data_IF_105492762479
#
_entry.id   IF_105492762479
#
_cell.length_a   1.000
_cell.length_b   1.000
_cell.length_c   1.000
_cell.angle_alpha   90.00
_cell.angle_beta   90.00
_cell.angle_gamma   90.00
#
_symmetry.space_group_name_H-M   'P 1'
#
loop_
_entity.id
_entity.type
_entity.pdbx_description
1 polymer ?
#
# COMPACT_ATOMS: atom_id res chain seq x y z
N UNK A 1 -8.51 6.72 -22.90
CA UNK A 1 -7.44 6.55 -22.68
C UNK A 1 -6.25 5.10 -23.43
N UNK A 2 -5.25 5.57 -23.88
CA UNK A 2 -4.66 4.24 -24.27
C UNK A 2 -2.94 4.53 -23.54
N UNK A 3 -2.70 2.81 -23.00
CA UNK A 3 -1.70 3.04 -22.13
C UNK A 3 -1.00 2.06 -23.07
N UNK A 4 0.40 1.99 -23.46
CA UNK A 4 1.61 1.57 -24.29
C UNK A 4 2.70 0.65 -23.46
N UNK A 5 2.90 -0.28 -23.72
CA UNK A 5 4.05 -1.00 -22.43
C UNK A 5 5.06 -1.68 -23.48
N UNK A 6 6.41 -1.34 -23.46
CA UNK A 6 7.31 -2.14 -24.22
C UNK A 6 7.91 -3.24 -23.06
N UNK A 7 8.72 -3.89 -23.25
CA UNK A 7 9.35 -5.23 -22.73
C UNK A 7 10.53 -5.27 -23.26
N UNK A 8 11.61 -5.55 -22.04
CA UNK A 8 12.89 -5.97 -22.10
C UNK A 8 13.11 -7.55 -22.54
N UNK A 9 14.33 -8.07 -23.06
CA UNK A 9 14.11 -9.25 -23.28
C UNK A 9 13.82 -10.59 -22.21
N UNK A 10 13.88 -9.78 -21.02
CA UNK A 10 13.09 -11.11 -19.74
C UNK A 10 11.52 -10.74 -19.76
N UNK A 11 11.16 -9.87 -20.16
CA UNK A 11 9.52 -9.95 -20.08
C UNK A 11 9.49 -8.76 -19.05
N UNK A 12 9.92 -8.05 -18.57
CA UNK A 12 9.68 -6.93 -17.72
C UNK A 12 9.18 -6.07 -18.72
N UNK A 13 8.53 -4.46 -18.07
CA UNK A 13 8.37 -3.39 -18.45
C UNK A 13 9.25 -2.51 -18.50
N UNK A 14 10.12 -2.47 -20.01
CA UNK A 14 11.09 -1.65 -19.90
C UNK A 14 10.77 -0.05 -20.41
N UNK A 15 9.67 0.07 -20.92
CA UNK A 15 8.85 1.26 -20.91
C UNK A 15 7.56 1.24 -21.30
N UNK A 16 7.02 2.64 -20.77
CA UNK A 16 5.52 2.99 -20.57
C UNK A 16 5.04 3.97 -21.12
N UNK A 17 4.17 4.43 -21.88
CA UNK A 17 3.73 5.75 -22.00
C UNK A 17 2.27 5.89 -21.95
N UNK A 18 1.47 7.09 -21.99
CA UNK A 18 0.10 6.95 -21.92
C UNK A 18 -0.68 8.37 -22.84
N UNK A 19 -1.92 7.96 -23.48
CA UNK A 19 -2.27 8.90 -24.37
C UNK A 19 -3.31 9.37 -24.10
N UNK A 20 -3.96 10.37 -24.08
CA UNK A 20 -5.52 10.92 -24.47
C UNK A 20 -5.75 11.62 -25.45
N UNK A 21 -6.87 10.86 -26.02
CA UNK A 21 -7.22 11.09 -27.41
C UNK A 21 -6.31 11.75 -28.56
N UNK A 22 -5.51 10.66 -28.39
CA UNK A 22 -4.44 10.28 -29.63
C UNK A 22 -2.94 11.47 -29.04
N UNK A 23 -3.42 11.95 -27.97
CA UNK A 23 -2.44 13.10 -27.90
C UNK A 23 -1.48 12.02 -26.41
N UNK A 24 0.03 12.16 -26.36
CA UNK A 24 0.94 11.63 -25.44
C UNK A 24 1.01 12.73 -24.44
N UNK A 25 0.62 11.78 -23.27
CA UNK A 25 0.34 12.31 -21.57
C UNK A 25 1.86 12.45 -21.27
N UNK A 26 1.93 11.17 -20.63
CA UNK A 26 3.13 10.96 -20.37
C UNK A 26 4.13 9.69 -20.41
N UNK A 27 5.01 9.54 -20.22
CA UNK A 27 5.78 7.99 -20.29
C UNK A 27 6.65 8.26 -19.21
N UNK A 28 7.65 7.27 -19.38
CA UNK A 28 7.80 6.43 -18.07
C UNK A 28 9.32 5.27 -18.87
N UNK A 29 10.28 5.60 -18.59
CA UNK A 29 11.27 4.45 -18.65
C UNK A 29 12.35 3.70 -17.29
N UNK A 30 12.18 2.03 -17.91
CA UNK A 30 12.67 1.45 -16.46
C UNK A 30 13.37 0.88 -16.63
N UNK A 31 14.66 0.59 -15.43
CA UNK A 31 16.37 -0.14 -15.38
C UNK A 31 15.85 -1.15 -14.56
N UNK A 32 16.18 -1.94 -14.89
CA UNK A 32 16.14 -3.58 -13.44
C UNK A 32 17.26 -3.72 -13.02
N UNK A 33 17.94 -4.79 -12.13
CA UNK A 33 18.89 -5.38 -12.30
C UNK A 33 18.75 -6.93 -12.91
N UNK A 34 20.07 -7.66 -13.40
CA UNK A 34 20.64 -8.63 -13.87
C UNK A 34 20.51 -9.84 -13.12
N UNK A 35 19.44 -9.78 -11.52
CA UNK A 35 18.91 -10.62 -10.38
C UNK A 35 18.35 -11.53 -11.32
N UNK A 36 18.05 -12.74 -10.90
CA UNK A 36 17.07 -13.95 -11.07
C UNK A 36 16.02 -13.51 -10.67
N UNK A 37 15.49 -12.49 -9.53
CA UNK A 37 14.37 -11.83 -9.44
C UNK A 37 14.87 -10.33 -9.39
N UNK A 38 14.54 -9.97 -10.78
CA UNK A 38 15.01 -8.50 -11.41
C UNK A 38 13.71 -7.62 -10.41
N UNK A 39 14.64 -6.41 -10.28
CA UNK A 39 13.91 -5.45 -9.45
C UNK A 39 14.47 -4.13 -10.31
N UNK A 40 13.47 -3.22 -10.32
CA UNK A 40 13.78 -1.89 -10.33
C UNK A 40 14.69 -1.25 -9.97
N UNK A 41 16.00 -0.84 -10.43
CA UNK A 41 17.03 0.14 -10.21
C UNK A 41 16.89 1.61 -10.29
N UNK A 42 16.23 2.01 -11.62
CA UNK A 42 15.68 3.10 -11.73
C UNK A 42 14.62 3.18 -12.46
N UNK A 43 13.88 4.60 -12.57
CA UNK A 43 12.76 4.88 -13.25
C UNK A 43 13.20 6.03 -13.40
N UNK A 44 12.42 6.39 -14.83
CA UNK A 44 12.71 8.10 -15.42
C UNK A 44 11.40 8.69 -16.13
N UNK A 45 11.15 9.25 -15.22
CA UNK A 45 9.41 9.84 -15.40
C UNK A 45 9.86 11.50 -16.59
N UNK A 46 9.06 10.93 -17.92
CA UNK A 46 9.01 12.57 -19.19
C UNK A 46 7.53 13.00 -19.10
N UNK A 47 7.52 14.01 -19.40
CA UNK A 47 5.94 14.68 -20.06
C UNK A 47 5.55 14.31 -21.41
N UNK A 48 4.66 15.08 -22.09
CA UNK A 48 4.32 14.68 -23.08
C UNK A 48 5.20 15.13 -24.16
N UNK A 49 6.17 15.86 -24.07
CA UNK A 49 7.53 16.93 -24.81
C UNK A 49 8.69 15.82 -24.97
N UNK A 50 8.77 14.54 -23.87
CA UNK A 50 9.88 13.85 -23.86
C UNK A 50 10.59 14.69 -22.56
N UNK A 51 10.38 15.82 -22.33
CA UNK A 51 11.22 16.24 -21.18
C UNK A 51 11.42 15.18 -19.85
N UNK A 52 12.52 15.29 -19.46
CA UNK A 52 12.40 14.68 -18.04
C UNK A 52 11.77 15.57 -17.38
N UNK A 53 11.35 14.72 -16.26
CA UNK A 53 10.51 15.60 -15.18
C UNK A 53 11.25 15.32 -13.95
N UNK A 54 11.35 13.75 -13.73
CA UNK A 54 11.68 13.65 -12.80
C UNK A 54 12.42 11.87 -13.05
N UNK A 55 13.94 11.90 -11.79
CA UNK A 55 14.17 10.57 -11.93
C UNK A 55 14.32 9.93 -10.79
N UNK A 56 14.54 8.50 -10.84
CA UNK A 56 14.02 8.00 -9.47
C UNK A 56 15.26 6.50 -9.48
N UNK A 57 15.70 6.67 -8.37
CA UNK A 57 17.20 5.67 -8.10
C UNK A 57 16.63 4.40 -6.91
N UNK A 58 17.09 3.24 -7.29
CA UNK A 58 16.79 2.08 -5.70
C UNK A 58 18.23 1.52 -5.76
N UNK A 59 18.99 1.67 -4.47
CA UNK A 59 19.68 0.50 -4.21
C UNK A 59 19.25 -0.30 -2.96
N UNK A 60 19.64 -1.44 -3.25
CA UNK A 60 18.96 -2.82 -2.58
C UNK A 60 20.14 -3.41 -1.54
N UNK A 61 19.85 -3.62 -0.55
CA UNK A 61 20.57 -4.56 0.41
C UNK A 61 20.49 -6.31 0.08
N UNK A 62 19.56 -5.78 0.14
CA UNK A 62 18.84 -7.60 -0.60
C UNK A 62 17.59 -7.54 -1.52
N UNK A 63 16.96 -8.56 -2.03
CA UNK A 63 15.95 -8.56 -3.07
C UNK A 63 14.70 -8.22 -1.91
N UNK A 64 14.66 -7.84 -1.15
CA UNK A 64 13.57 -7.60 -0.75
C UNK A 64 12.87 -5.79 0.02
N UNK A 65 14.06 -5.45 0.14
CA UNK A 65 14.16 -3.94 0.47
C UNK A 65 15.05 -3.04 0.06
N UNK A 66 14.88 -2.14 -0.49
CA UNK A 66 15.61 -1.21 -1.10
C UNK A 66 16.36 -0.56 0.31
N UNK A 67 17.94 -0.09 0.48
CA UNK A 67 18.57 0.23 1.43
C UNK A 67 18.36 1.83 1.30
N UNK A 68 18.52 2.28 0.11
CA UNK A 68 18.60 3.35 -0.49
C UNK A 68 17.53 4.16 -1.76
N UNK A 69 16.64 5.52 -1.60
CA UNK A 69 16.08 5.63 -2.21
C UNK A 69 16.04 7.18 -2.80
N UNK A 70 16.73 7.92 -4.13
CA UNK A 70 17.08 8.76 -4.27
C UNK A 70 16.00 9.20 -5.54
N UNK A 71 15.45 10.69 -5.50
CA UNK A 71 14.66 11.36 -6.46
C UNK A 71 15.42 12.68 -7.36
N UNK A 72 15.94 12.98 -8.06
CA UNK A 72 15.91 14.00 -8.95
C UNK A 72 14.88 14.69 -9.85
N UNK A 73 15.15 16.16 -9.88
CA UNK A 73 14.24 16.95 -10.50
C UNK A 73 14.84 16.81 -12.34
N UNK A 74 14.51 17.55 -12.92
CA UNK A 74 14.82 17.52 -14.01
C UNK A 74 16.25 18.48 -14.45
N UNK A 75 16.89 18.94 -13.09
CA UNK A 75 17.85 19.49 -13.27
C UNK A 75 19.21 18.50 -12.64
N UNK A 76 18.72 17.72 -12.62
CA UNK A 76 19.47 16.73 -11.90
C UNK A 76 19.45 16.62 -9.95
N UNK A 77 18.73 17.55 -10.12
CA UNK A 77 18.76 17.58 -8.13
C UNK A 77 18.62 17.40 -7.21
N UNK A 78 18.64 16.37 -6.20
CA UNK A 78 18.37 15.65 -5.37
C UNK A 78 16.55 16.35 -4.70
N UNK A 79 15.67 16.11 -5.02
CA UNK A 79 14.73 16.53 -4.12
C UNK A 79 13.89 15.71 -3.41
N UNK A 80 14.72 14.47 -3.05
CA UNK A 80 14.32 13.73 -2.21
C UNK A 80 15.08 12.43 -1.77
N UNK A 81 15.70 12.43 -0.67
CA UNK A 81 16.54 11.03 0.05
C UNK A 81 15.89 10.34 1.05
N UNK A 82 15.73 8.93 0.84
CA UNK A 82 15.56 8.33 1.96
C UNK A 82 16.62 7.29 2.21
N UNK A 83 17.01 7.05 3.41
CA UNK A 83 18.51 5.78 3.37
C UNK A 83 17.79 5.12 4.99
N UNK A 84 18.01 3.36 4.71
CA UNK A 84 18.25 2.55 6.12
C UNK A 84 18.94 2.53 6.01
N UNK A 85 19.55 2.33 7.64
CA UNK A 85 21.12 1.54 8.00
C UNK A 85 20.39 0.30 8.21
N UNK A 86 21.74 -0.52 8.17
CA UNK A 86 21.40 -1.90 8.84
C UNK A 86 21.50 -2.22 10.26
N UNK A 87 20.98 -2.91 10.63
CA UNK A 87 20.39 -3.57 12.03
C UNK A 87 21.90 -3.77 12.52
N UNK A 88 22.67 -2.92 13.74
CA UNK A 88 23.34 -2.68 14.36
C UNK A 88 23.36 -2.82 15.96
N UNK A 89 23.95 -3.74 16.35
CA UNK A 89 23.47 -3.75 18.39
C UNK A 89 22.15 -3.50 18.20
N UNK A 90 21.79 -4.43 18.04
CA UNK A 90 20.18 -4.11 17.75
C UNK A 90 19.05 -2.87 17.59
N UNK A 91 19.95 -1.85 16.84
CA UNK A 91 19.61 -0.72 16.48
C UNK A 91 19.61 -0.66 15.05
N UNK A 92 18.88 0.63 14.28
CA UNK A 92 19.09 1.09 13.38
C UNK A 92 18.40 2.40 13.34
N UNK A 93 19.27 2.82 12.09
CA UNK A 93 19.04 4.81 11.86
C UNK A 93 18.21 5.03 10.38
N UNK A 94 17.13 5.69 10.30
CA UNK A 94 16.92 5.62 8.99
C UNK A 94 16.99 7.19 8.33
N UNK A 95 17.36 7.58 7.56
CA UNK A 95 17.14 9.08 7.69
C UNK A 95 16.41 9.53 6.33
N UNK A 96 15.45 10.47 6.50
CA UNK A 96 14.74 10.99 5.26
C UNK A 96 14.97 12.63 5.43
N UNK A 97 15.25 12.46 3.94
CA UNK A 97 16.30 14.36 3.14
C UNK A 97 14.95 14.82 2.76
N UNK A 98 15.14 16.31 2.33
CA UNK A 98 14.53 16.93 1.43
C UNK A 98 15.43 18.27 1.22
N UNK A 99 15.85 18.19 -0.51
CA UNK A 99 16.45 19.21 -0.65
C UNK A 99 17.92 19.07 -0.14
N UNK A 100 18.23 17.90 -0.30
CA UNK A 100 19.85 17.79 0.47
C UNK A 100 19.66 18.08 1.80
N UNK A 101 18.59 18.31 2.96
CA UNK A 101 18.66 18.83 3.77
C UNK A 101 17.93 17.66 4.94
N UNK A 102 18.24 16.88 5.99
CA UNK A 102 18.49 16.18 6.89
C UNK A 102 16.72 16.76 7.51
N UNK A 103 15.12 16.06 7.70
CA UNK A 103 13.97 16.67 7.96
C UNK A 103 14.07 15.75 9.07
N UNK A 104 13.75 14.36 8.79
CA UNK A 104 13.56 13.50 9.78
C UNK A 104 14.74 12.26 9.73
N UNK A 105 14.63 11.91 11.27
CA UNK A 105 15.45 10.05 11.11
C UNK A 105 14.56 9.21 11.96
N UNK A 106 14.52 8.13 12.20
CA UNK A 106 14.40 7.30 12.74
C UNK A 106 15.16 6.43 13.22
N UNK A 107 14.90 6.12 15.25
CA UNK A 107 16.08 5.60 15.50
C UNK A 107 14.94 4.38 16.28
N UNK A 108 15.33 3.29 16.22
CA UNK A 108 14.74 1.75 15.58
C UNK A 108 15.76 0.89 16.69
N UNK A 109 14.87 0.63 17.98
CA UNK A 109 15.21 -0.62 18.74
C UNK A 109 14.56 -2.10 18.48
N UNK A 110 15.32 -2.81 18.58
CA UNK A 110 14.54 -4.31 18.53
C UNK A 110 15.54 -5.13 19.59
N UNK A 111 14.37 -6.46 19.85
CA UNK A 111 14.96 -7.32 20.25
C UNK A 111 15.89 -8.79 20.09
N UNK A 112 16.23 -9.15 20.42
CA UNK A 112 17.27 -9.75 20.49
C UNK A 112 16.34 -11.28 18.76
N UNK A 113 15.28 -11.53 18.16
CA UNK A 113 15.17 -11.92 17.62
C UNK A 113 14.89 -10.72 16.17
N UNK A 114 15.63 -9.97 16.54
CA UNK A 114 15.58 -8.56 15.65
C UNK A 114 14.30 -8.60 15.30
N UNK A 115 12.48 -8.09 16.30
CA UNK A 115 11.98 -8.07 15.88
C UNK A 115 11.72 -6.62 17.00
N UNK A 116 10.96 -6.00 15.89
CA UNK A 116 10.89 -4.48 16.42
C UNK A 116 10.30 -3.69 17.66
N UNK A 117 11.40 -3.71 18.81
CA UNK A 117 10.88 -3.19 20.24
C UNK A 117 10.51 -1.48 20.07
N UNK A 118 11.26 -0.66 19.63
CA UNK A 118 10.44 0.73 19.92
C UNK A 118 11.02 1.22 18.84
N UNK A 119 10.49 2.72 18.00
CA UNK A 119 10.85 3.52 16.90
C UNK A 119 10.59 4.77 17.25
N UNK A 120 11.85 5.55 17.27
CA UNK A 120 11.46 7.36 17.67
C UNK A 120 12.13 7.61 16.58
N UNK A 121 11.12 8.58 16.57
CA UNK A 121 11.40 9.79 15.02
C UNK A 121 11.44 10.85 15.52
N UNK A 122 12.95 11.88 15.54
CA UNK A 122 13.48 12.57 15.53
C UNK A 122 12.80 13.79 14.25
N UNK A 123 12.48 14.80 14.65
CA UNK A 123 12.90 16.13 13.78
C UNK A 123 14.64 16.00 12.90
N UNK A 124 14.99 16.83 11.86
CA UNK A 124 16.06 16.73 11.35
C UNK A 124 17.26 17.73 12.30
N UNK A 125 16.54 18.40 13.74
CA UNK A 125 17.26 18.95 14.19
C UNK A 125 17.41 18.37 15.58
N UNK A 126 17.00 17.08 15.47
CA UNK A 126 17.35 16.49 16.92
C UNK A 126 16.14 16.37 18.35
N UNK A 127 15.09 16.76 17.67
CA UNK A 127 13.84 17.11 18.41
C UNK A 127 13.04 15.83 18.29
N UNK A 128 12.88 15.34 19.60
CA UNK A 128 11.86 14.18 19.58
C UNK A 128 10.52 14.55 18.93
N UNK A 129 10.09 13.52 18.09
CA UNK A 129 8.35 14.07 17.52
C UNK A 129 7.65 13.12 17.96
N UNK A 130 7.67 11.67 17.68
CA UNK A 130 6.88 10.36 18.43
C UNK A 130 7.83 9.66 18.65
N UNK A 131 7.47 8.41 19.57
CA UNK A 131 7.86 6.93 20.11
C UNK A 131 6.85 6.32 19.49
N UNK A 132 7.15 5.28 19.03
CA UNK A 132 6.42 4.18 18.68
C UNK A 132 6.71 2.72 19.47
N UNK A 133 5.75 2.28 20.62
CA UNK A 133 6.48 1.54 21.71
C UNK A 133 5.37 0.05 21.21
N UNK A 134 6.30 -0.48 21.02
CA UNK A 134 5.89 -2.01 20.77
C UNK A 134 5.47 -3.22 22.06
N UNK A 135 6.00 -2.83 23.02
CA UNK A 135 5.75 -3.94 24.36
C UNK A 135 4.52 -3.86 24.75
N UNK A 136 4.11 -4.97 24.88
CA UNK A 136 2.55 -5.51 25.01
C UNK A 136 2.21 -4.79 27.15
N UNK A 137 1.63 -3.96 27.23
CA UNK A 137 0.88 -4.33 28.96
C UNK A 137 -0.08 -5.07 29.11
N UNK A 138 -0.53 -5.54 30.21
CA UNK A 138 -1.21 -6.51 30.55
C UNK A 138 -2.80 -5.95 30.10
N UNK A 139 -3.45 -6.79 29.70
CA UNK A 139 -4.93 -6.27 29.41
C UNK A 139 -5.46 -6.00 30.71
N UNK A 140 -5.79 -4.74 30.03
CA UNK A 140 -6.39 -3.94 31.39
C UNK A 140 -5.47 -2.86 31.94
N UNK A 141 -4.37 -2.79 31.81
CA UNK A 141 -3.55 -2.03 32.11
C UNK A 141 -3.94 -0.30 31.08
N UNK A 142 -4.21 0.47 32.17
CA UNK A 142 -4.77 2.32 31.75
C UNK A 142 -2.93 2.24 30.94
N UNK A 143 -2.75 2.55 29.58
CA UNK A 143 -2.13 3.37 28.87
C UNK A 143 -2.20 4.56 29.09
N UNK A 144 -1.18 5.31 30.10
CA UNK A 144 -1.08 6.81 30.55
C UNK A 144 -0.94 6.90 29.36
N UNK A 145 -1.49 8.41 28.90
CA UNK A 145 -1.29 9.64 28.11
C UNK A 145 0.26 9.92 28.14
N UNK A 146 0.65 9.30 27.25
CA UNK A 146 2.36 10.12 26.90
C UNK A 146 2.25 10.89 25.72
N UNK A 147 1.95 12.37 25.80
CA UNK A 147 2.00 13.00 24.62
C UNK A 147 2.76 12.82 23.01
N UNK A 148 3.86 12.14 22.93
CA UNK A 148 3.81 10.76 21.86
C UNK A 148 4.18 10.18 21.87
N UNK A 149 3.52 8.79 22.26
CA UNK A 149 3.46 7.49 22.62
C UNK A 149 2.59 7.28 21.51
N UNK A 150 2.82 5.88 20.68
CA UNK A 150 1.80 5.21 20.00
C UNK A 150 2.01 4.02 20.85
N UNK A 151 1.50 3.49 21.43
CA UNK A 151 1.56 1.82 21.77
C UNK A 151 0.56 0.94 21.46
N UNK A 152 1.64 0.01 20.79
CA UNK A 152 0.80 -1.52 19.93
C UNK A 152 0.67 -2.76 20.99
N UNK A 153 -0.64 -3.14 21.37
CA UNK A 153 -0.67 -4.11 21.88
C UNK A 153 -1.07 -5.30 20.70
N UNK A 154 -0.63 -6.67 20.97
CA UNK A 154 -0.89 -7.99 19.92
C UNK A 154 -1.28 -8.82 20.40
N UNK A 155 -2.67 -9.32 20.18
CA UNK A 155 -2.98 -11.32 20.57
C UNK A 155 -2.92 -11.62 19.45
N UNK A 156 -2.67 -13.53 19.51
CA UNK A 156 -3.19 -13.94 18.62
C UNK A 156 -4.09 -15.03 19.31
N UNK A 157 -4.74 -15.88 18.51
CA UNK A 157 -5.95 -16.95 18.81
C UNK A 157 -6.02 -17.62 17.79
N UNK A 158 -6.01 -18.97 17.92
CA UNK A 158 -6.27 -20.36 16.89
C UNK A 158 -8.06 -20.84 17.24
N UNK A 159 -8.24 -20.86 16.71
CA UNK A 159 -9.80 -21.90 16.82
C UNK A 159 -9.46 -23.25 16.68
N UNK A 160 -10.97 -23.98 16.74
CA UNK A 160 -10.79 -25.37 16.18
C UNK A 160 -10.80 -25.47 14.73
N UNK A 161 -11.22 -24.47 14.35
CA UNK A 161 -11.13 -24.99 12.28
C UNK A 161 -9.68 -24.38 11.59
N UNK A 162 -8.91 -23.75 12.59
CA UNK A 162 -7.17 -23.66 12.15
C UNK A 162 -7.95 -22.07 11.75
N UNK A 163 -8.71 -21.19 12.05
CA UNK A 163 -8.40 -19.89 12.23
C UNK A 163 -7.64 -19.36 12.53
N UNK A 164 -6.76 -18.24 12.29
CA UNK A 164 -6.01 -17.65 13.61
C UNK A 164 -6.45 -15.77 13.75
N UNK A 165 -6.79 -15.52 14.99
CA UNK A 165 -6.90 -14.27 15.04
C UNK A 165 -6.51 -13.44 15.26
N UNK A 166 -5.96 -12.50 14.85
CA UNK A 166 -4.59 -11.34 15.53
C UNK A 166 -5.86 -10.11 15.57
N UNK A 167 -5.40 -9.60 17.13
CA UNK A 167 -6.32 -8.81 17.33
C UNK A 167 -4.83 -7.41 17.79
N UNK A 168 -5.35 -6.40 17.71
CA UNK A 168 -4.62 -4.97 17.64
C UNK A 168 -4.61 -3.95 18.53
N UNK A 169 -4.53 -3.51 19.30
CA UNK A 169 -5.07 -2.30 20.28
C UNK A 169 -3.75 -1.26 19.55
N UNK A 170 -4.18 -0.52 19.26
CA UNK A 170 -3.38 0.79 19.06
C UNK A 170 -3.78 2.34 19.32
N UNK A 171 -3.19 3.04 20.03
CA UNK A 171 -3.49 4.66 20.93
C UNK A 171 -2.41 5.28 19.65
N UNK A 172 -3.20 6.42 19.20
CA UNK A 172 -2.86 7.43 17.99
C UNK A 172 -1.84 8.81 19.25
N UNK A 173 -1.64 9.46 18.59
CA UNK A 173 -0.77 10.93 19.13
C UNK A 173 -1.76 11.66 19.66
N UNK A 174 -3.03 11.60 19.55
CA UNK A 174 -4.13 12.19 20.01
C UNK A 174 -5.16 11.21 21.41
N UNK A 175 -4.53 10.29 21.72
CA UNK A 175 -4.63 9.65 22.57
C UNK A 175 -6.12 8.62 22.46
N UNK A 176 -6.56 8.58 21.03
CA UNK A 176 -7.17 7.58 20.53
C UNK A 176 -7.04 6.31 20.04
N UNK A 177 -8.12 5.29 20.97
CA UNK A 177 -7.47 3.90 20.97
C UNK A 177 -8.10 3.60 19.79
N UNK A 178 -7.81 2.13 18.88
CA UNK A 178 -7.94 2.02 17.52
C UNK A 178 -8.04 0.46 17.84
N UNK A 179 -9.00 -0.65 17.61
CA UNK A 179 -8.96 -1.64 17.30
C UNK A 179 -8.97 -2.45 16.10
N UNK A 180 -7.38 -3.26 15.72
CA UNK A 180 -7.75 -3.78 14.39
C UNK A 180 -7.80 -5.22 14.65
N UNK A 181 -8.66 -6.27 13.91
CA UNK A 181 -8.66 -7.74 13.81
C UNK A 181 -8.60 -8.01 12.35
N UNK A 182 -7.53 -8.92 12.72
CA UNK A 182 -7.29 -9.88 11.39
C UNK A 182 -7.67 -11.10 11.34
N UNK A 183 -7.90 -11.91 10.35
CA UNK A 183 -8.28 -13.37 10.63
C UNK A 183 -7.83 -14.05 8.98
N UNK A 184 -6.76 -15.20 9.18
CA UNK A 184 -6.70 -15.93 8.48
C UNK A 184 -7.48 -16.97 8.93
N UNK A 185 -7.17 -17.76 7.22
CA UNK A 185 -7.92 -19.24 6.70
C UNK A 185 -6.62 -20.32 7.26
N UNK A 186 -7.39 -21.54 7.34
CA UNK A 186 -5.99 -22.43 7.44
C UNK A 186 -4.83 -22.36 6.62
N UNK A 187 -5.17 -21.97 5.63
CA UNK A 187 -3.73 -21.77 4.80
C UNK A 187 -2.99 -20.68 5.07
N UNK A 188 -2.99 -19.74 5.94
CA UNK A 188 -2.67 -18.55 6.40
C UNK A 188 -2.86 -17.27 5.86
N UNK A 189 -4.00 -17.22 4.99
CA UNK A 189 -4.67 -16.70 3.71
C UNK A 189 -5.31 -15.51 4.53
N UNK A 190 -5.27 -13.99 4.72
CA UNK A 190 -6.20 -13.04 5.14
C UNK A 190 -7.22 -13.42 4.44
N UNK A 191 -8.68 -13.46 5.05
CA UNK A 191 -10.07 -13.33 4.75
C UNK A 191 -10.76 -12.61 5.63
N UNK A 192 -10.30 -11.92 6.28
CA UNK A 192 -10.93 -10.22 7.30
C UNK A 192 -10.33 -9.65 8.07
N UNK A 193 -10.43 -8.51 7.95
CA UNK A 193 -10.36 -7.08 8.43
C UNK A 193 -10.83 -6.07 9.20
N UNK A 194 -10.92 -5.70 10.54
CA UNK A 194 -11.96 -4.63 10.79
C UNK A 194 -10.62 -3.67 11.76
N UNK A 195 -11.44 -2.68 11.82
CA UNK A 195 -10.47 -1.43 12.49
C UNK A 195 -11.81 -0.34 12.83
N UNK A 196 -11.71 -0.87 14.39
CA UNK A 196 -12.53 0.42 15.46
C UNK A 196 -12.02 1.34 15.60
N UNK A 197 -12.79 2.57 16.65
CA UNK A 197 -12.38 3.97 16.80
C UNK A 197 -12.67 4.02 18.49
N UNK A 198 -12.22 3.77 19.32
CA UNK A 198 -12.55 4.53 20.74
C UNK A 198 -13.28 3.06 21.71
N UNK A 199 -13.56 3.63 23.12
CA UNK A 199 -14.29 2.66 23.29
C UNK A 199 -15.86 2.05 23.17
N UNK A 200 -16.05 2.69 22.15
CA UNK A 200 -17.89 2.22 21.14
C UNK A 200 -17.15 1.49 19.98
N UNK A 201 -16.09 1.63 19.79
CA UNK A 201 -15.74 0.23 18.66
C UNK A 201 -16.36 1.09 17.29
N UNK A 202 -16.64 2.20 17.31
CA UNK A 202 -16.71 3.07 15.80
C UNK A 202 -16.27 2.41 14.97
N UNK A 203 -16.93 1.78 13.88
CA UNK A 203 -16.38 1.19 12.90
C UNK A 203 -15.80 2.00 11.92
N UNK A 204 -14.52 1.62 11.26
CA UNK A 204 -13.80 2.35 10.54
C UNK A 204 -13.93 1.87 8.82
N UNK A 205 -13.66 0.69 9.11
CA UNK A 205 -12.90 0.35 8.15
C UNK A 205 -13.47 -1.26 8.11
N UNK A 206 -13.98 -2.30 7.15
CA UNK A 206 -14.12 -3.90 7.53
C UNK A 206 -13.64 -3.85 5.76
N UNK A 207 -13.17 -5.36 5.76
CA UNK A 207 -12.95 -6.03 4.66
C UNK A 207 -13.01 -7.38 4.44
N UNK A 208 -13.54 -7.90 3.60
CA UNK A 208 -13.45 -9.58 3.43
C UNK A 208 -13.26 -9.96 2.30
N UNK A 209 -12.44 -11.07 2.31
CA UNK A 209 -11.77 -11.43 1.32
C UNK A 209 -12.33 -12.80 0.60
N UNK A 210 -12.99 -13.55 -0.42
CA UNK A 210 -13.36 -14.80 -0.40
C UNK A 210 -12.64 -15.52 -1.50
N UNK A 211 -12.47 -17.03 -1.12
CA UNK A 211 -11.62 -17.78 -1.32
C UNK A 211 -12.49 -18.76 -2.08
N UNK A 212 -11.91 -19.88 -2.67
CA UNK A 212 -12.36 -21.11 -3.00
C UNK A 212 -12.28 -21.86 -1.87
N UNK A 213 -12.57 -23.21 -2.19
CA UNK A 213 -12.45 -24.46 -0.96
C UNK A 213 -11.25 -24.67 -0.94
N UNK A 214 -10.47 -24.79 -2.00
CA UNK A 214 -8.59 -24.73 -1.47
C UNK A 214 -8.28 -23.62 -0.81
N UNK A 215 -8.85 -22.43 -0.37
CA UNK A 215 -7.94 -21.92 0.71
C UNK A 215 -7.41 -20.51 0.31
N UNK A 216 -7.04 -20.63 -1.06
CA UNK A 216 -5.79 -19.99 -1.63
C UNK A 216 -6.21 -19.26 -2.51
N UNK A 217 -7.00 -19.36 -3.50
CA UNK A 217 -7.61 -18.75 -4.96
C UNK A 217 -8.95 -17.97 -4.28
N UNK A 218 -8.61 -16.58 -4.36
CA UNK A 218 -9.21 -15.65 -4.38
C UNK A 218 -10.39 -14.86 -5.60
N UNK A 219 -11.94 -15.43 -5.19
CA UNK A 219 -12.43 -15.13 -5.98
C UNK A 219 -13.53 -13.71 -6.09
N UNK A 220 -13.12 -13.47 -4.67
CA UNK A 220 -13.55 -11.77 -4.60
C UNK A 220 -13.16 -10.98 -3.09
N UNK A 221 -13.43 -9.80 -3.38
CA UNK A 221 -12.79 -9.21 -1.98
C UNK A 221 -14.19 -7.77 -1.76
N UNK A 222 -14.26 -7.34 -0.75
CA UNK A 222 -15.13 -6.50 -0.31
C UNK A 222 -14.68 -5.55 0.59
N UNK A 223 -14.98 -4.25 0.35
CA UNK A 223 -14.23 -3.39 1.61
C UNK A 223 -15.41 -2.02 2.16
N UNK A 224 -15.59 -2.18 3.10
CA UNK A 224 -16.06 -0.51 3.30
C UNK A 224 -15.68 0.17 4.20
N UNK A 225 -15.62 1.80 4.24
CA UNK A 225 -14.97 2.45 4.68
C UNK A 225 -16.37 3.28 5.59
N UNK A 226 -16.19 3.72 6.97
CA UNK A 226 -17.42 4.82 7.40
C UNK A 226 -16.79 5.84 8.18
N UNK A 227 -17.35 6.69 7.97
CA UNK A 227 -17.06 8.06 8.57
C UNK A 227 -18.27 8.71 9.74
N UNK A 228 -18.00 8.35 11.42
CA UNK A 228 -18.85 8.89 12.12
C UNK A 228 -19.46 7.24 12.29
N UNK A 229 -19.73 6.01 12.27
CA UNK A 229 -20.03 4.84 12.21
C UNK A 229 -21.14 4.95 10.78
N UNK A 230 -20.91 5.30 9.98
CA UNK A 230 -21.67 5.63 8.81
C UNK A 230 -21.44 5.33 7.76
N UNK A 231 -21.34 4.46 6.69
CA UNK A 231 -20.75 3.69 5.25
C UNK A 231 -20.52 4.82 4.66
N UNK A 232 -19.35 5.04 3.64
CA UNK A 232 -19.10 6.17 3.32
C UNK A 232 -18.87 5.64 1.81
N UNK A 233 -17.94 4.69 2.10
CA UNK A 233 -18.00 4.10 0.48
C UNK A 233 -17.60 2.54 0.78
N UNK A 234 -18.03 1.98 -0.18
CA UNK A 234 -17.77 0.64 -0.44
C UNK A 234 -16.90 0.29 -1.53
N UNK A 235 -16.66 -0.71 -1.65
CA UNK A 235 -16.12 -1.98 -3.17
C UNK A 235 -16.46 -3.44 -2.96
N UNK A 236 -16.49 -3.67 -4.31
CA UNK A 236 -16.06 -5.03 -4.38
C UNK A 236 -15.88 -5.35 -5.88
N UNK A 237 -15.05 -6.69 -5.81
CA UNK A 237 -14.26 -6.98 -6.54
C UNK A 237 -14.52 -8.40 -6.67
N UNK A 238 -14.15 -9.06 -8.01
CA UNK A 238 -14.91 -10.54 -8.58
C UNK A 238 -13.43 -10.75 -9.07
N UNK A 239 -13.05 -11.78 -9.49
CA UNK A 239 -11.53 -12.64 -9.74
C UNK A 239 -11.89 -13.96 -10.75
N UNK A 240 -11.39 -13.94 -11.77
CA UNK A 240 -11.42 -15.25 -12.69
C UNK A 240 -10.65 -16.29 -11.68
N UNK A 241 -10.65 -17.74 -12.20
CA UNK A 241 -9.97 -18.53 -11.87
C UNK A 241 -8.26 -18.33 -11.71
N UNK A 242 -7.45 -17.64 -12.37
CA UNK A 242 -5.93 -17.08 -12.38
C UNK A 242 -6.12 -15.90 -11.89
N UNK A 243 -6.34 -15.37 -10.95
CA UNK A 243 -6.70 -14.36 -10.35
C UNK A 243 -6.83 -13.08 -10.74
N UNK A 244 -7.00 -12.62 -11.92
CA UNK A 244 -7.20 -11.75 -12.87
C UNK A 244 -8.60 -10.90 -12.19
N UNK A 245 -8.69 -9.71 -12.05
CA UNK A 245 -9.56 -8.86 -11.93
C UNK A 245 -10.93 -9.06 -12.81
N UNK A 246 -12.02 -9.26 -12.91
CA UNK A 246 -13.23 -9.43 -13.66
C UNK A 246 -13.70 -8.35 -13.98
N UNK A 247 -14.31 -7.81 -12.54
CA UNK A 247 -15.03 -6.47 -12.03
C UNK A 247 -14.82 -5.81 -11.28
N UNK A 248 -14.70 -4.76 -10.85
CA UNK A 248 -14.86 -3.95 -9.79
C UNK A 248 -16.01 -3.21 -9.45
N UNK A 249 -16.81 -2.97 -8.30
CA UNK A 249 -17.86 -2.05 -8.17
C UNK A 249 -17.73 -1.26 -7.36
N UNK A 250 -17.92 -0.02 -7.21
CA UNK A 250 -17.47 0.69 -6.44
C UNK A 250 -19.24 2.20 -6.26
N UNK A 251 -19.45 2.30 -4.46
CA UNK A 251 -20.73 3.18 -3.98
C UNK A 251 -19.88 4.08 -3.23
N UNK A 252 -20.17 5.56 -3.27
CA UNK A 252 -20.05 6.33 -2.50
C UNK A 252 -21.02 6.93 -1.68
N UNK A 253 -21.27 7.38 -0.61
CA UNK A 253 -22.09 8.00 -0.10
C UNK A 253 -21.81 9.01 0.82
N UNK A 254 -23.01 9.92 1.30
CA UNK A 254 -23.12 11.44 1.96
C UNK A 254 -23.93 11.43 2.64
N UNK A 255 -23.86 11.45 3.75
CA UNK A 255 -25.18 11.44 5.11
C UNK A 255 -26.31 10.24 4.76
N UNK A 256 -25.58 9.23 4.13
CA UNK A 256 -26.39 8.14 4.11
C UNK A 256 -27.00 7.85 2.75
N UNK A 257 -26.75 8.91 2.04
CA UNK A 257 -27.27 8.40 0.98
C UNK A 257 -26.37 8.20 -0.77
N UNK A 258 -26.95 7.38 -1.45
CA UNK A 258 -25.69 7.29 -2.53
C UNK A 258 -25.74 8.15 -3.32
N UNK A 259 -23.99 8.45 -3.48
CA UNK A 259 -24.13 10.13 -4.55
C UNK A 259 -22.72 9.75 -5.65
N UNK A 260 -22.47 8.25 -5.73
CA UNK A 260 -21.72 7.99 -7.22
C UNK A 260 -22.00 6.43 -6.76
N UNK A 261 -22.12 5.26 -7.94
CA UNK A 261 -21.28 4.20 -8.31
C UNK A 261 -21.08 3.97 -9.57
N UNK A 262 -20.40 3.28 -9.44
CA UNK A 262 -19.65 3.08 -10.82
C UNK A 262 -19.11 1.15 -10.61
N UNK A 263 -19.32 0.85 -12.34
CA UNK A 263 -18.92 -0.72 -11.84
C UNK A 263 -17.58 -0.54 -13.35
N UNK A 264 -16.45 -1.15 -13.25
CA UNK A 264 -15.53 -1.37 -14.00
C UNK A 264 -15.75 -2.61 -14.26
N UNK A 265 -14.96 -3.02 -15.35
CA UNK A 265 -15.01 -4.52 -16.56
C UNK A 265 -13.69 -4.62 -16.95
N UNK A 266 -13.15 -5.37 -17.35
CA UNK A 266 -11.59 -6.08 -17.58
C UNK A 266 -11.94 -6.92 -18.69
N UNK A 267 -11.28 -7.17 -19.70
CA UNK A 267 -10.71 -7.89 -20.63
C UNK A 267 -9.44 -8.26 -20.83
N UNK A 268 -8.81 -9.62 -20.78
CA UNK A 268 -7.71 -9.58 -20.95
C UNK A 268 -6.65 -10.50 -21.98
N UNK A 269 -5.94 -10.39 -22.31
CA UNK A 269 -4.99 -11.45 -23.50
C UNK A 269 -5.32 -12.94 -22.81
N UNK A 270 -4.60 -13.78 -24.20
CA UNK A 270 -4.37 -15.09 -23.73
C UNK A 270 -2.89 -14.92 -22.80
N UNK A 271 -2.10 -14.14 -22.87
CA UNK A 271 -1.03 -14.22 -21.30
C UNK A 271 -1.75 -13.80 -19.94
N UNK A 272 -3.28 -13.48 -19.66
CA UNK A 272 -3.20 -12.68 -18.79
C UNK A 272 -3.21 -11.26 -18.33
N UNK A 273 -2.85 -10.68 -19.69
CA UNK A 273 -2.76 -9.22 -19.76
C UNK A 273 -3.88 -8.16 -19.72
N UNK A 274 -4.36 -7.12 -19.08
CA UNK A 274 -5.47 -6.49 -19.44
C UNK A 274 -5.74 -5.53 -20.97
N UNK A 275 -6.13 -6.17 -21.80
CA UNK A 275 -6.39 -5.55 -23.10
C UNK A 275 -7.22 -3.78 -22.95
N UNK A 276 -8.25 -3.94 -22.16
CA UNK A 276 -9.57 -3.75 -21.94
C UNK A 276 -9.93 -2.62 -20.33
N UNK A 277 -10.34 -1.85 -20.23
CA UNK A 277 -10.97 -1.77 -19.11
C UNK A 277 -12.32 -0.20 -19.40
N UNK A 278 -12.87 -0.59 -18.96
CA UNK A 278 -14.43 -0.51 -19.18
C UNK A 278 -14.88 0.39 -17.87
N UNK A 279 -15.37 1.53 -17.72
CA UNK A 279 -15.45 2.10 -16.53
C UNK A 279 -17.20 3.13 -16.73
N UNK A 280 -18.35 2.32 -16.21
CA UNK A 280 -19.52 2.70 -16.51
C UNK A 280 -20.14 3.38 -14.81
N UNK A 281 -20.32 4.63 -14.86
CA UNK A 281 -20.90 5.35 -13.61
C UNK A 281 -22.26 5.77 -13.98
N UNK A 282 -23.18 4.85 -13.24
CA UNK A 282 -24.51 4.40 -13.75
C UNK A 282 -25.68 5.96 -13.34
N UNK A 283 -24.88 6.75 -12.17
CA UNK A 283 -25.59 7.87 -11.97
C UNK A 283 -25.60 9.06 -12.96
N UNK A 284 -24.29 9.17 -13.17
CA UNK A 284 -24.11 10.36 -14.47
C UNK A 284 -23.92 9.78 -15.81
N UNK A 285 -24.66 8.63 -15.78
CA UNK A 285 -24.27 8.03 -17.25
C UNK A 285 -22.92 8.05 -17.89
N UNK A 286 -22.30 7.79 -17.78
CA UNK A 286 -20.50 8.35 -18.24
C UNK A 286 -19.82 7.33 -18.34
N UNK A 287 -18.97 6.85 -19.35
CA UNK A 287 -18.35 5.80 -19.71
C UNK A 287 -17.03 6.11 -20.29
N UNK A 288 -16.01 5.42 -19.71
CA UNK A 288 -14.80 5.60 -19.68
C UNK A 288 -13.83 4.21 -20.08
N UNK A 289 -13.42 4.59 -21.67
CA UNK A 289 -12.25 3.06 -22.05
C UNK A 289 -11.14 3.39 -21.61
N UNK A 290 -10.41 2.45 -21.27
CA UNK A 290 -9.05 2.67 -21.18
C UNK A 290 -8.57 0.85 -22.13
N UNK A 291 -7.83 1.45 -23.10
CA UNK A 291 -7.34 0.05 -23.94
C UNK A 291 -5.59 0.36 -23.32
N UNK A 292 -5.00 -0.70 -23.45
CA UNK A 292 -3.93 -1.28 -23.15
C UNK A 292 -3.19 -2.04 -24.36
N UNK A 293 -1.67 -1.88 -24.64
CA UNK A 293 -1.37 -2.29 -26.07
C UNK A 293 -0.11 -2.82 -25.44
N UNK A 294 0.35 -3.61 -26.22
CA UNK A 294 1.50 -4.74 -25.24
C UNK A 294 2.79 -4.71 -26.84
N UNK A 295 3.88 -4.03 -27.28
CA UNK A 295 4.93 -4.36 -27.96
C UNK A 295 5.36 -5.46 -27.39
N UNK A 296 5.91 -6.44 -28.73
CA UNK A 296 6.50 -7.87 -28.10
C UNK A 296 7.50 -7.55 -29.01
#
# INVERSE_FOLDING_TARGET
YTHTYNFDDHGLISFSESYKKGEKTWSSLYTYNEAKQPYVTSSISMNKKGNIEKSEFYWHADSSRASEYVVTNSKGDTTFRSERSNIQDLKSIDNYYRKGKLKKYWVNEYYENKSLKKTILYSGKGKEKYIWDYQCKEEGIEIKKQKDTTTRCESVSKDKDGITTHVYHTVNEKGELFKTINKQNKAGKYFYFKRTKGPKDLLLFEQTTFYKEDDSTRIGLQYAGYRKGEKSYSYKYTYDSKGNEISRFYEKYKKGEMVKNAQTTYEYDSNNRPIKRLTSDSLSKEQYITEYTYDI
#
